data_IF_309206784762
#
_entry.id   IF_309206784762
#
_cell.length_a   1.000
_cell.length_b   1.000
_cell.length_c   1.000
_cell.angle_alpha   90.00
_cell.angle_beta   90.00
_cell.angle_gamma   90.00
#
_symmetry.space_group_name_H-M   'P 1'
#
loop_
_entity.id
_entity.type
_entity.pdbx_description
1 polymer ?
#
# COMPACT_ATOMS: atom_id res chain seq x y z
N UNK A 1 23.54 -67.89 -43.77
CA UNK A 1 24.49 -67.60 -44.50
C UNK A 1 24.05 -65.90 -44.19
N UNK A 2 25.00 -65.45 -43.73
CA UNK A 2 25.92 -64.41 -44.57
C UNK A 2 25.38 -63.32 -45.30
N UNK A 3 26.03 -61.98 -45.19
CA UNK A 3 26.92 -61.09 -44.31
C UNK A 3 26.38 -60.07 -44.45
N UNK A 4 26.96 -58.92 -43.35
CA UNK A 4 27.36 -58.11 -43.34
C UNK A 4 28.15 -56.76 -44.27
N UNK A 5 28.21 -55.85 -43.64
CA UNK A 5 29.33 -55.01 -44.40
C UNK A 5 28.49 -53.48 -45.19
N UNK A 6 28.11 -52.17 -44.86
CA UNK A 6 29.27 -51.01 -44.26
C UNK A 6 29.73 -50.61 -45.29
N UNK A 7 29.46 -49.42 -45.54
CA UNK A 7 30.79 -47.74 -45.80
C UNK A 7 29.59 -46.71 -46.16
N UNK A 8 29.52 -45.64 -45.89
CA UNK A 8 30.24 -44.39 -45.64
C UNK A 8 29.89 -43.21 -46.40
N UNK A 9 29.50 -42.11 -46.23
CA UNK A 9 29.98 -40.80 -45.69
C UNK A 9 30.38 -39.88 -46.88
N UNK A 10 30.01 -38.82 -47.20
CA UNK A 10 30.52 -37.30 -47.22
C UNK A 10 28.75 -36.69 -47.14
N UNK A 11 28.29 -36.00 -46.80
CA UNK A 11 28.97 -34.12 -46.30
C UNK A 11 27.62 -33.22 -47.25
N UNK A 12 27.35 -32.36 -46.77
CA UNK A 12 27.01 -30.99 -47.80
C UNK A 12 26.14 -30.80 -48.49
N UNK A 13 25.34 -29.70 -48.26
CA UNK A 13 24.82 -28.67 -48.62
C UNK A 13 23.95 -28.27 -48.02
N UNK A 14 23.81 -27.00 -47.44
CA UNK A 14 23.20 -26.53 -46.23
C UNK A 14 22.06 -25.68 -47.08
N UNK A 15 20.99 -25.44 -46.89
CA UNK A 15 19.60 -24.44 -47.31
C UNK A 15 19.04 -23.93 -46.07
N UNK A 16 19.37 -23.03 -45.64
CA UNK A 16 19.26 -21.62 -45.03
C UNK A 16 17.60 -21.82 -45.12
N UNK A 17 16.55 -22.25 -43.68
CA UNK A 17 15.41 -21.46 -43.97
C UNK A 17 14.68 -21.31 -42.84
N UNK A 18 14.95 -20.02 -41.94
CA UNK A 18 14.68 -19.36 -40.89
C UNK A 18 12.65 -19.63 -41.16
N UNK A 19 12.28 -20.21 -39.98
CA UNK A 19 10.78 -19.93 -39.63
C UNK A 19 10.79 -19.50 -38.00
N UNK A 20 10.78 -18.60 -37.54
CA UNK A 20 10.36 -17.70 -36.42
C UNK A 20 9.38 -18.80 -35.97
N UNK A 21 10.29 -19.40 -35.01
CA UNK A 21 8.81 -19.83 -33.96
C UNK A 21 9.19 -19.18 -32.70
N UNK A 22 8.15 -18.12 -32.28
CA UNK A 22 8.13 -16.94 -31.09
C UNK A 22 8.35 -17.18 -29.74
N UNK A 23 9.54 -17.41 -29.45
CA UNK A 23 9.42 -17.21 -27.27
C UNK A 23 8.77 -16.95 -26.68
N UNK A 24 8.11 -17.47 -26.14
CA UNK A 24 6.58 -17.47 -24.92
C UNK A 24 7.10 -17.79 -23.88
N UNK A 25 8.50 -17.53 -23.09
CA UNK A 25 9.33 -17.40 -21.98
C UNK A 25 8.75 -16.56 -21.20
N UNK A 26 7.81 -16.14 -20.80
CA UNK A 26 6.84 -14.66 -19.89
C UNK A 26 6.28 -15.34 -19.18
N UNK A 27 6.32 -16.88 -18.17
CA UNK A 27 5.81 -16.49 -16.74
C UNK A 27 6.48 -16.82 -15.70
N UNK A 28 7.52 -16.42 -15.38
CA UNK A 28 8.71 -16.46 -14.29
C UNK A 28 8.90 -15.59 -13.77
N UNK A 29 9.34 -14.03 -14.27
CA UNK A 29 9.19 -12.76 -13.57
C UNK A 29 8.00 -12.47 -12.65
N UNK A 30 7.01 -12.67 -12.93
CA UNK A 30 6.30 -12.51 -11.38
C UNK A 30 5.95 -12.99 -10.58
N UNK A 31 5.95 -14.48 -10.84
CA UNK A 31 6.06 -15.36 -10.04
C UNK A 31 6.90 -15.57 -9.13
N UNK A 32 8.13 -15.07 -9.45
CA UNK A 32 9.27 -14.84 -8.54
C UNK A 32 9.54 -13.71 -7.72
N UNK A 33 9.33 -12.80 -8.29
CA UNK A 33 8.81 -11.22 -7.77
C UNK A 33 7.94 -11.25 -6.71
N UNK A 34 6.36 -11.96 -6.65
CA UNK A 34 5.84 -11.93 -5.79
C UNK A 34 6.26 -13.08 -4.41
N UNK A 35 7.07 -13.99 -4.78
CA UNK A 35 7.63 -15.15 -3.93
C UNK A 35 8.43 -14.00 -2.97
N UNK A 36 9.50 -13.16 -3.71
CA UNK A 36 10.20 -12.71 -3.01
C UNK A 36 9.27 -11.30 -2.18
N UNK A 37 8.83 -10.77 -2.63
CA UNK A 37 8.05 -10.02 -2.07
C UNK A 37 7.33 -9.94 -1.13
N UNK A 38 6.58 -11.44 -0.53
CA UNK A 38 6.34 -11.83 0.50
C UNK A 38 7.17 -12.61 1.60
N UNK A 39 8.09 -13.14 0.60
CA UNK A 39 9.04 -13.14 1.77
C UNK A 39 9.89 -12.55 2.28
N UNK A 40 10.19 -11.08 1.75
CA UNK A 40 10.42 -9.84 2.34
C UNK A 40 9.40 -8.82 3.50
N UNK A 41 8.42 -9.43 3.12
CA UNK A 41 7.11 -8.81 4.13
C UNK A 41 6.89 -9.49 5.14
N UNK A 42 6.89 -11.08 5.15
CA UNK A 42 7.10 -12.22 6.13
C UNK A 42 8.20 -11.91 7.09
N UNK A 43 9.05 -11.32 6.47
CA UNK A 43 10.38 -11.41 7.20
C UNK A 43 10.15 -9.98 8.23
N UNK A 44 9.78 -8.85 7.57
CA UNK A 44 9.54 -7.31 8.66
C UNK A 44 8.44 -7.70 9.72
N UNK A 45 7.74 -8.58 9.10
CA UNK A 45 6.21 -8.70 10.24
C UNK A 45 6.77 -9.49 11.57
N UNK A 46 7.91 -10.29 10.80
CA UNK A 46 8.49 -11.20 12.23
C UNK A 46 9.18 -10.55 13.17
N UNK A 47 10.34 -9.34 12.69
CA UNK A 47 10.94 -8.34 13.18
C UNK A 47 10.12 -7.92 13.96
N UNK A 48 9.02 -7.02 13.70
CA UNK A 48 8.09 -6.48 14.03
C UNK A 48 7.39 -7.16 15.09
N UNK A 49 7.10 -8.25 15.57
CA UNK A 49 6.52 -8.92 16.35
C UNK A 49 7.53 -9.76 17.59
N UNK A 50 9.21 -10.02 16.82
CA UNK A 50 9.82 -9.94 18.19
C UNK A 50 9.91 -8.73 18.68
N UNK A 51 10.17 -7.36 18.20
CA UNK A 51 10.46 -6.69 19.05
C UNK A 51 9.20 -5.67 20.01
N UNK A 52 7.47 -6.06 19.38
CA UNK A 52 6.33 -6.07 20.33
C UNK A 52 7.24 -6.96 21.38
N UNK A 53 7.45 -8.18 21.35
CA UNK A 53 7.71 -9.02 22.27
C UNK A 53 8.21 -8.55 23.50
N UNK A 54 9.50 -7.45 22.89
CA UNK A 54 10.22 -7.25 23.77
C UNK A 54 10.15 -6.33 24.90
N UNK A 55 9.44 -5.64 23.81
CA UNK A 55 8.64 -4.13 24.42
C UNK A 55 8.04 -4.59 25.57
N UNK A 56 7.02 -5.35 25.69
CA UNK A 56 6.00 -5.88 26.40
C UNK A 56 6.64 -6.97 27.38
N UNK A 57 7.78 -7.98 27.30
CA UNK A 57 8.39 -8.04 28.85
C UNK A 57 9.01 -7.05 29.42
N UNK A 58 9.08 -5.94 28.64
CA UNK A 58 10.08 -4.26 29.78
C UNK A 58 8.65 -3.77 30.06
N UNK A 59 7.50 -4.06 30.02
CA UNK A 59 6.18 -3.47 30.84
C UNK A 59 5.85 -2.44 29.71
N UNK A 60 5.79 -2.65 28.67
CA UNK A 60 5.09 -1.96 27.48
C UNK A 60 4.37 -1.76 26.58
N UNK A 61 3.28 -1.38 26.59
CA UNK A 61 2.32 -1.92 26.02
C UNK A 61 2.55 -1.20 24.54
N UNK A 62 2.53 -2.63 23.68
CA UNK A 62 3.02 -2.49 22.67
C UNK A 62 1.97 -3.64 21.88
N UNK A 63 2.22 -2.95 19.62
CA UNK A 63 1.65 -4.07 19.18
C UNK A 63 2.02 -3.48 17.80
N UNK A 64 1.52 -4.50 17.30
CA UNK A 64 1.83 -4.49 15.13
C UNK A 64 0.96 -3.76 14.92
N UNK A 65 0.54 -2.62 13.84
CA UNK A 65 -0.07 -2.45 12.98
C UNK A 65 0.54 -2.15 11.11
N UNK A 66 -0.72 -1.64 10.21
CA UNK A 66 -0.60 -1.88 9.22
C UNK A 66 0.60 -0.75 9.03
N UNK A 67 1.39 -0.69 7.94
CA UNK A 67 2.29 0.41 7.48
C UNK A 67 1.52 1.43 6.37
N UNK A 68 2.39 2.26 6.06
CA UNK A 68 2.20 3.14 4.82
C UNK A 68 2.55 2.49 3.82
N UNK A 69 3.26 1.31 3.78
CA UNK A 69 3.63 0.74 2.13
C UNK A 69 2.26 -0.58 1.77
N UNK A 70 2.43 -0.22 0.54
CA UNK A 70 1.30 -1.12 0.58
C UNK A 70 1.68 -2.15 -0.65
N UNK A 71 1.65 -3.46 -0.83
CA UNK A 71 2.04 -4.50 -1.53
C UNK A 71 1.25 -4.87 -2.83
N UNK A 72 1.33 -5.28 -3.65
CA UNK A 72 0.17 -6.49 -4.50
C UNK A 72 0.74 -8.02 -4.28
N UNK A 73 -0.01 -8.69 -3.40
CA UNK A 73 0.08 -10.05 -3.61
C UNK A 73 -1.60 -10.70 -4.08
N UNK A 74 -1.05 -11.78 -5.31
CA UNK A 74 -1.81 -12.37 -5.81
C UNK A 74 -2.76 -11.82 -6.10
N UNK A 75 -2.40 -10.42 -6.57
CA UNK A 75 -3.73 -9.38 -7.16
C UNK A 75 -4.79 -8.81 -6.24
N UNK A 76 -4.34 -8.73 -5.25
CA UNK A 76 -4.47 -7.66 -3.71
C UNK A 76 -3.62 -6.91 -3.12
N UNK A 77 -3.95 -5.58 -2.95
CA UNK A 77 -3.29 -4.98 -2.32
C UNK A 77 -3.28 -4.95 -0.58
N UNK A 78 -1.67 -5.69 -0.20
CA UNK A 78 -1.58 -5.74 1.26
C UNK A 78 -0.72 -4.82 1.99
N UNK A 79 -1.25 -4.16 3.15
CA UNK A 79 -0.21 -3.48 3.73
C UNK A 79 0.34 -4.28 4.98
N UNK A 80 2.00 -4.14 4.95
CA UNK A 80 2.68 -5.21 6.17
C UNK A 80 2.11 -4.93 6.88
N UNK A 81 1.86 -5.95 8.41
CA UNK A 81 1.78 -5.68 9.36
C UNK A 81 2.68 -5.46 10.92
N UNK A 82 3.69 -3.93 10.14
CA UNK A 82 5.13 -4.42 10.83
C UNK A 82 5.52 -2.75 10.93
N UNK A 83 4.18 -1.78 11.32
CA UNK A 83 4.32 -0.52 12.05
C UNK A 83 4.22 -0.71 13.73
N UNK A 84 5.27 -0.70 14.61
CA UNK A 84 5.35 -1.20 15.90
C UNK A 84 4.81 0.31 16.52
N UNK A 85 3.96 -0.08 17.28
CA UNK A 85 3.31 1.40 18.01
C UNK A 85 2.86 0.98 19.69
N UNK A 86 2.91 1.92 20.53
CA UNK A 86 2.77 1.61 21.79
C UNK A 86 1.59 2.80 22.34
N UNK A 87 0.92 1.94 23.03
CA UNK A 87 0.03 2.75 23.93
C UNK A 87 -0.02 3.92 23.99
N UNK A 88 -0.51 5.23 23.81
CA UNK A 88 -0.32 6.56 24.36
C UNK A 88 -0.83 6.68 25.95
N UNK A 89 0.14 7.65 26.35
CA UNK A 89 0.12 7.49 27.87
C UNK A 89 -0.26 9.24 27.95
N UNK A 90 -1.33 9.29 29.21
CA UNK A 90 -1.47 11.14 29.86
C UNK A 90 -0.39 11.20 30.29
N UNK A 91 -0.12 12.29 30.94
CA UNK A 91 0.90 12.81 31.85
C UNK A 91 1.02 12.32 33.70
N UNK A 92 -0.40 11.43 33.61
CA UNK A 92 -0.37 10.47 34.94
C UNK A 92 0.66 9.39 35.00
N UNK A 93 0.39 9.19 33.33
CA UNK A 93 0.84 7.43 33.01
C UNK A 93 0.02 6.92 33.03
N UNK A 94 -1.47 7.43 32.50
CA UNK A 94 -2.54 6.52 32.47
C UNK A 94 -3.15 6.75 30.78
N UNK A 95 -3.51 4.93 30.28
CA UNK A 95 -3.92 4.57 29.03
C UNK A 95 -5.01 6.05 28.49
N UNK A 96 -4.46 7.04 27.18
CA UNK A 96 -5.84 7.46 26.26
C UNK A 96 -6.84 6.53 25.77
N UNK A 97 -7.76 7.02 25.79
CA UNK A 97 -8.90 6.87 25.41
C UNK A 97 -9.73 8.06 24.43
N UNK A 98 -10.06 7.70 22.98
CA UNK A 98 -10.63 8.75 22.62
C UNK A 98 -10.28 9.80 21.47
N UNK A 99 -10.65 10.92 20.57
CA UNK A 99 -10.10 11.59 19.36
C UNK A 99 -9.21 12.24 20.98
N UNK A 100 -7.78 12.19 20.21
CA UNK A 100 -6.75 13.30 20.87
C UNK A 100 -7.07 14.65 21.27
N UNK A 101 -7.11 15.08 22.59
CA UNK A 101 -7.19 16.48 22.79
C UNK A 101 -6.15 16.68 22.45
N UNK A 102 -5.59 18.40 21.81
CA UNK A 102 -4.92 19.02 21.18
C UNK A 102 -3.58 19.20 22.90
N UNK A 103 -3.80 18.82 24.19
CA UNK A 103 -3.21 18.74 25.08
C UNK A 103 -2.26 17.39 25.41
N UNK A 104 -2.84 16.50 24.99
CA UNK A 104 -2.31 14.71 24.85
C UNK A 104 -1.20 15.07 23.60
N UNK A 105 -1.40 15.36 22.72
CA UNK A 105 -0.80 15.62 21.59
C UNK A 105 0.37 16.27 21.90
N UNK A 106 0.53 17.24 22.94
CA UNK A 106 1.79 18.94 23.00
C UNK A 106 3.00 17.35 24.05
N UNK A 107 2.26 16.34 24.61
CA UNK A 107 3.09 15.97 25.72
C UNK A 107 4.22 14.72 24.49
N UNK A 108 3.52 14.60 23.43
CA UNK A 108 4.43 13.69 22.11
C UNK A 108 5.16 14.97 20.93
N UNK A 109 5.80 15.25 21.11
CA UNK A 109 6.01 17.00 20.41
C UNK A 109 6.90 16.36 19.13
N UNK A 110 7.57 14.96 18.99
CA UNK A 110 8.53 15.23 18.08
C UNK A 110 7.88 13.83 17.28
N UNK A 111 6.26 13.68 17.49
CA UNK A 111 5.98 12.28 17.10
C UNK A 111 4.49 12.81 16.07
N UNK A 112 4.73 12.13 14.56
CA UNK A 112 4.21 12.32 13.83
C UNK A 112 3.17 10.94 13.35
N UNK A 113 3.23 9.95 14.18
CA UNK A 113 2.69 8.90 13.94
C UNK A 113 1.58 8.77 15.09
N UNK A 114 0.01 8.90 15.11
CA UNK A 114 -0.89 8.60 16.19
C UNK A 114 -1.79 8.46 15.37
N UNK A 115 -2.15 6.81 16.09
CA UNK A 115 -3.36 6.33 15.56
C UNK A 115 -4.50 5.95 16.64
N UNK A 116 -5.88 6.15 16.47
CA UNK A 116 -6.57 5.26 17.07
C UNK A 116 -7.64 3.98 16.73
N UNK A 117 -7.47 2.90 17.53
CA UNK A 117 -8.58 1.42 17.60
C UNK A 117 -9.84 1.92 17.51
N UNK A 118 -10.50 0.64 16.63
CA UNK A 118 -11.98 0.43 17.11
C UNK A 118 -12.68 0.36 18.53
N UNK A 119 -12.04 0.35 19.31
CA UNK A 119 -12.35 1.01 20.87
C UNK A 119 -11.52 1.64 21.19
N UNK A 120 -11.63 2.76 20.51
CA UNK A 120 -10.91 4.64 20.86
C UNK A 120 -9.57 4.44 21.48
N UNK A 121 -8.86 3.31 21.40
CA UNK A 121 -7.66 3.22 22.25
C UNK A 121 -6.72 4.45 21.17
N UNK A 122 -5.70 4.82 21.75
CA UNK A 122 -4.56 5.88 20.91
C UNK A 122 -3.44 4.77 21.38
N UNK A 123 -2.68 4.98 20.19
CA UNK A 123 -1.82 4.68 19.82
C UNK A 123 -0.68 5.82 19.63
N UNK A 124 0.65 4.98 19.82
CA UNK A 124 1.28 5.89 19.34
C UNK A 124 3.03 5.44 18.67
N UNK A 125 3.84 5.80 17.52
CA UNK A 125 4.48 5.13 16.87
C UNK A 125 6.03 5.65 17.40
N UNK A 126 7.02 5.39 17.88
CA UNK A 126 8.43 5.86 18.01
C UNK A 126 8.96 5.06 16.90
N UNK A 127 9.75 6.18 16.15
CA UNK A 127 11.02 6.07 15.01
C UNK A 127 11.86 4.89 16.01
N UNK A 128 12.62 5.54 17.17
CA UNK A 128 13.24 5.27 17.64
C UNK A 128 13.37 5.53 19.51
N UNK A 129 14.22 4.84 19.89
CA UNK A 129 14.38 5.60 21.70
C UNK A 129 14.50 6.62 21.65
N UNK A 130 14.98 7.71 20.89
CA UNK A 130 15.28 8.75 20.80
C UNK A 130 13.99 9.72 21.09
N UNK A 131 12.80 9.55 20.73
CA UNK A 131 11.81 9.91 20.50
C UNK A 131 10.98 9.93 21.79
N UNK A 132 11.22 8.98 22.63
CA UNK A 132 10.54 9.00 24.00
C UNK A 132 11.07 10.38 24.91
N UNK A 133 12.00 10.90 24.85
CA UNK A 133 12.68 11.78 25.50
C UNK A 133 11.43 12.94 25.52
N UNK A 134 11.02 13.54 26.85
CA UNK A 134 10.30 14.64 27.00
C UNK A 134 8.87 14.06 26.92
N UNK A 135 8.96 12.58 27.02
CA UNK A 135 7.22 11.97 26.62
C UNK A 135 6.59 11.52 27.90
N UNK A 136 5.98 10.66 28.07
CA UNK A 136 5.15 10.03 29.55
C UNK A 136 6.24 8.85 29.45
N UNK A 137 6.85 8.58 28.29
CA UNK A 137 7.89 6.98 28.12
C UNK A 137 9.13 7.44 28.44
N UNK A 138 9.62 8.48 28.31
CA UNK A 138 11.05 9.31 28.95
C UNK A 138 11.81 8.33 29.90
N UNK A 139 11.70 7.22 30.98
CA UNK A 139 11.50 6.66 32.21
C UNK A 139 12.01 5.23 31.58
N UNK A 140 11.14 4.88 30.38
CA UNK A 140 11.65 3.33 29.55
C UNK A 140 12.17 3.59 28.33
N UNK A 141 13.20 4.59 28.22
CA UNK A 141 13.77 5.27 26.81
C UNK A 141 15.15 3.75 27.18
N UNK A 142 15.88 3.37 27.96
CA UNK A 142 16.61 2.82 27.86
C UNK A 142 16.00 1.36 27.17
N UNK A 143 14.91 1.00 27.87
CA UNK A 143 14.31 -0.11 28.57
C UNK A 143 13.95 -0.51 26.64
N UNK A 144 13.26 0.34 25.76
CA UNK A 144 13.32 0.87 24.58
C UNK A 144 14.36 0.49 23.61
N UNK A 145 15.80 1.36 23.78
CA UNK A 145 16.85 0.97 23.34
C UNK A 145 17.46 -0.62 23.49
N UNK A 146 17.28 -1.22 24.72
CA UNK A 146 17.39 -2.48 24.58
C UNK A 146 17.13 -3.56 23.87
N UNK A 147 15.50 -3.67 23.73
CA UNK A 147 15.06 -3.65 23.08
C UNK A 147 14.86 -3.70 21.01
N UNK A 148 15.59 -2.22 21.05
CA UNK A 148 16.37 -1.87 19.41
C UNK A 148 17.41 -3.29 19.44
N UNK A 149 18.42 -2.89 20.19
CA UNK A 149 20.00 -3.49 20.55
C UNK A 149 19.49 -4.89 20.17
N UNK A 150 18.37 -5.74 20.76
CA UNK A 150 18.15 -7.09 20.72
C UNK A 150 17.38 -7.51 19.57
N UNK A 151 16.80 -6.64 18.67
CA UNK A 151 16.23 -6.97 17.21
C UNK A 151 16.64 -6.10 16.34
N UNK A 152 18.18 -6.25 15.80
CA UNK A 152 18.86 -5.03 15.10
C UNK A 152 18.30 -5.33 13.19
N UNK A 153 17.22 -6.36 13.17
CA UNK A 153 17.16 -6.41 12.01
C UNK A 153 15.44 -5.90 11.93
N UNK A 154 14.94 -4.99 12.98
CA UNK A 154 13.76 -4.24 12.74
C UNK A 154 14.11 -2.63 12.88
N UNK A 155 13.54 -2.56 11.60
CA UNK A 155 13.33 -0.74 11.41
C UNK A 155 11.81 -0.50 11.66
N UNK A 156 11.55 0.87 12.16
CA UNK A 156 10.14 1.42 12.07
C UNK A 156 10.20 2.11 10.56
N UNK A 157 9.02 1.35 10.20
CA UNK A 157 8.50 1.91 8.70
C UNK A 157 8.20 3.29 8.68
N UNK A 158 9.07 4.40 7.57
CA UNK A 158 8.31 5.43 7.71
C UNK A 158 6.70 6.44 8.02
N UNK A 159 7.00 6.44 9.10
CA UNK A 159 5.28 7.19 9.23
C UNK A 159 5.48 8.62 8.95
N UNK A 160 4.38 8.83 8.04
CA UNK A 160 4.23 10.45 7.70
C UNK A 160 5.08 10.41 5.73
N UNK A 161 5.43 9.59 5.49
CA UNK A 161 6.07 9.48 3.75
C UNK A 161 5.20 8.33 3.63
N UNK A 162 4.76 9.00 1.75
CA UNK A 162 4.01 8.13 1.52
C UNK A 162 4.84 7.27 1.14
N UNK A 163 4.43 5.85 1.89
CA UNK A 163 5.15 4.93 1.79
C UNK A 163 5.03 4.11 0.50
N UNK A 164 6.16 3.37 0.39
CA UNK A 164 5.83 2.39 -0.94
C UNK A 164 4.20 2.26 -1.49
N UNK A 165 3.79 2.37 -2.50
CA UNK A 165 2.53 1.90 -3.20
C UNK A 165 2.30 0.63 -4.39
N UNK A 166 1.90 0.40 -4.36
CA UNK A 166 1.81 -0.69 -5.73
C UNK A 166 -0.20 -0.73 -5.73
N UNK A 167 -0.08 -1.46 -6.81
CA UNK A 167 -1.25 -1.22 -7.42
C UNK A 167 -1.96 -2.34 -8.12
N UNK A 168 -3.29 -2.88 -7.86
CA UNK A 168 -3.53 -4.19 -8.80
C UNK A 168 -3.29 -3.26 -9.77
N UNK A 169 -2.79 -4.20 -10.93
CA UNK A 169 -2.49 -4.43 -12.25
C UNK A 169 -4.47 -4.01 -13.32
N UNK A 170 -5.24 -5.10 -12.85
CA UNK A 170 -6.89 -5.00 -12.75
C UNK A 170 -7.48 -3.48 -12.70
N UNK A 171 -6.90 -2.63 -11.53
CA UNK A 171 -7.62 -1.74 -10.98
C UNK A 171 -6.80 -0.74 -12.17
N UNK A 172 -5.33 -0.81 -11.97
CA UNK A 172 -5.06 0.30 -13.38
C UNK A 172 -6.26 0.43 -14.93
N UNK A 173 -6.31 -0.84 -14.97
CA UNK A 173 -6.93 -1.37 -16.57
C UNK A 173 -7.98 -0.77 -16.56
N UNK A 174 -8.74 -0.99 -14.99
CA UNK A 174 -9.97 -0.97 -14.90
C UNK A 174 -10.07 0.89 -15.15
N UNK A 175 -9.41 1.49 -14.45
CA UNK A 175 -9.70 2.95 -14.87
C UNK A 175 -9.31 3.74 -16.32
N UNK A 176 -8.45 2.88 -16.43
CA UNK A 176 -8.03 3.58 -17.80
C UNK A 176 -9.74 3.07 -19.09
N UNK A 177 -10.22 2.07 -19.33
CA UNK A 177 -10.94 1.73 -19.85
C UNK A 177 -12.63 2.24 -19.34
N UNK A 178 -12.11 2.81 -18.04
CA UNK A 178 -13.91 4.00 -17.92
C UNK A 178 -13.40 4.65 -18.07
N UNK A 179 -12.22 5.81 -17.62
CA UNK A 179 -12.40 6.80 -18.94
C UNK A 179 -12.57 7.34 -20.13
N UNK A 180 -11.96 5.82 -21.03
CA UNK A 180 -12.23 5.70 -22.29
C UNK A 180 -13.64 5.75 -22.29
N UNK A 181 -14.64 5.23 -22.11
CA UNK A 181 -15.58 4.92 -21.86
C UNK A 181 -16.11 5.54 -22.04
N UNK A 182 -16.52 7.09 -20.51
CA UNK A 182 -16.82 8.19 -20.73
C UNK A 182 -16.54 9.37 -21.43
N UNK A 183 -15.59 9.01 -22.42
CA UNK A 183 -14.93 10.12 -23.35
C UNK A 183 -16.19 9.71 -24.87
N UNK A 184 -16.17 8.33 -24.81
CA UNK A 184 -16.89 8.37 -25.83
C UNK A 184 -18.62 8.57 -25.62
N UNK A 185 -19.16 8.62 -24.31
CA UNK A 185 -19.93 9.32 -23.60
C UNK A 185 -20.34 11.29 -23.99
N UNK A 186 -19.34 11.86 -24.71
CA UNK A 186 -18.90 13.04 -24.55
C UNK A 186 -18.55 13.66 -23.37
N UNK A 187 -17.89 13.21 -22.54
CA UNK A 187 -16.69 13.75 -20.75
C UNK A 187 -15.22 13.50 -21.80
N UNK A 188 -14.70 14.66 -22.82
CA UNK A 188 -13.50 14.63 -23.41
C UNK A 188 -12.76 15.38 -22.47
N UNK A 189 -13.40 16.13 -21.32
CA UNK A 189 -12.58 16.24 -20.54
C UNK A 189 -12.09 15.69 -19.22
N UNK A 190 -12.53 14.22 -19.41
CA UNK A 190 -11.49 13.13 -18.39
C UNK A 190 -10.50 12.22 -18.63
N UNK A 191 -9.52 12.89 -18.20
CA UNK A 191 -8.00 12.57 -18.25
C UNK A 191 -8.33 11.18 -18.17
N UNK A 192 -6.85 10.58 -18.81
CA UNK A 192 -6.61 9.04 -18.12
C UNK A 192 -6.05 9.35 -17.29
N UNK A 193 -6.37 8.15 -16.11
CA UNK A 193 -5.57 7.76 -14.63
C UNK A 193 -3.53 8.15 -15.09
N UNK A 194 -3.40 8.78 -13.94
CA UNK A 194 -1.71 8.73 -13.96
C UNK A 194 -1.22 7.25 -14.15
N UNK A 195 0.15 7.48 -14.91
CA UNK A 195 0.50 5.92 -14.94
C UNK A 195 0.83 5.39 -13.88
N UNK A 196 0.62 3.90 -14.16
CA UNK A 196 0.65 2.90 -12.67
C UNK A 196 0.10 3.45 -11.54
N UNK A 197 -1.10 4.08 -11.61
CA UNK A 197 -2.14 4.55 -10.50
C UNK A 197 -3.63 4.62 -11.08
N UNK A 198 -4.21 3.95 -10.65
CA UNK A 198 -5.62 3.98 -10.55
C UNK A 198 -6.44 4.97 -9.97
N UNK A 199 -7.63 5.21 -10.14
CA UNK A 199 -8.34 6.00 -10.47
C UNK A 199 -9.11 6.97 -10.94
N UNK A 200 -9.50 8.12 -10.57
CA UNK A 200 -10.64 9.11 -11.66
C UNK A 200 -10.31 10.41 -11.09
N UNK A 201 -9.70 10.98 -11.74
CA UNK A 201 -9.25 12.59 -11.91
C UNK A 201 -10.13 13.82 -12.30
N UNK A 202 -10.76 14.20 -11.43
CA UNK A 202 -11.72 15.83 -11.96
C UNK A 202 -11.47 16.63 -12.32
N UNK A 203 -10.79 17.16 -13.50
CA UNK A 203 -10.03 18.40 -13.70
C UNK A 203 -10.79 19.74 -13.10
N UNK A 204 -10.36 20.86 -12.94
CA UNK A 204 -10.20 22.18 -12.76
C UNK A 204 -11.77 22.70 -13.38
N UNK A 205 -12.71 23.45 -13.66
CA UNK A 205 -13.43 24.22 -14.63
C UNK A 205 -14.64 23.45 -15.03
N UNK A 206 -14.79 21.68 -14.60
CA UNK A 206 -16.09 21.34 -14.99
C UNK A 206 -17.12 21.95 -14.20
N UNK A 207 -17.89 22.24 -14.71
CA UNK A 207 -19.52 23.05 -14.58
C UNK A 207 -20.37 21.65 -13.74
N UNK A 208 -20.96 21.85 -12.56
CA UNK A 208 -21.62 21.74 -11.43
C UNK A 208 -22.67 20.69 -12.51
N UNK A 209 -23.10 21.15 -13.45
CA UNK A 209 -24.26 20.51 -14.62
C UNK A 209 -23.57 19.44 -15.35
N UNK A 210 -22.12 19.36 -15.63
CA UNK A 210 -20.97 18.39 -16.12
C UNK A 210 -20.80 17.42 -15.30
N UNK A 211 -20.17 17.71 -14.51
CA UNK A 211 -20.21 17.02 -13.28
C UNK A 211 -21.37 15.95 -12.88
N UNK A 212 -22.58 16.48 -12.57
CA UNK A 212 -23.54 15.81 -11.84
C UNK A 212 -24.17 14.86 -13.69
N UNK A 213 -24.17 15.76 -14.55
CA UNK A 213 -24.14 14.12 -15.46
C UNK A 213 -23.09 13.35 -15.72
N UNK A 214 -21.89 13.44 -15.23
CA UNK A 214 -21.21 12.83 -15.05
C UNK A 214 -21.14 11.68 -14.29
N UNK A 215 -21.62 11.89 -12.67
CA UNK A 215 -21.91 11.24 -11.73
C UNK A 215 -23.57 9.63 -12.31
N UNK A 216 -24.16 10.66 -12.76
CA UNK A 216 -25.20 9.45 -13.77
C UNK A 216 -25.19 9.19 -14.67
N UNK A 217 -24.32 9.13 -15.38
CA UNK A 217 -23.69 8.51 -16.83
C UNK A 217 -22.62 7.56 -16.98
N UNK A 218 -21.62 7.96 -16.28
CA UNK A 218 -20.49 7.25 -15.98
C UNK A 218 -20.31 6.57 -14.08
N UNK A 219 -21.62 5.67 -13.77
CA UNK A 219 -21.28 4.69 -12.32
C UNK A 219 -19.93 4.28 -12.03
N UNK A 220 -19.50 3.92 -11.00
CA UNK A 220 -18.25 3.51 -10.53
C UNK A 220 -18.31 2.03 -9.80
N UNK A 221 -19.96 2.00 -9.30
CA UNK A 221 -19.90 1.22 -8.19
C UNK A 221 -19.77 -0.29 -8.57
N UNK A 222 -19.44 -0.72 -9.88
CA UNK A 222 -19.14 -1.67 -10.71
C UNK A 222 -17.57 -2.20 -10.63
N UNK A 223 -17.12 -0.93 -10.47
CA UNK A 223 -15.27 -1.02 -10.68
C UNK A 223 -14.33 -1.44 -9.28
N UNK A 224 -13.49 -1.72 -9.96
CA UNK A 224 -12.50 -2.28 -8.56
C UNK A 224 -12.43 -1.05 -7.59
N UNK A 225 -12.17 -1.49 -6.41
CA UNK A 225 -12.34 -0.39 -5.14
C UNK A 225 -11.69 1.02 -5.44
N UNK A 226 -10.31 0.74 -6.02
CA UNK A 226 -9.43 1.47 -5.76
C UNK A 226 -9.50 2.63 -7.13
N UNK A 227 -10.23 1.99 -8.06
CA UNK A 227 -10.41 2.50 -9.24
C UNK A 227 -12.05 3.23 -9.29
N UNK A 228 -12.78 3.30 -8.16
CA UNK A 228 -13.74 4.56 -8.00
C UNK A 228 -13.31 5.38 -6.96
N UNK A 229 -11.94 5.53 -6.37
CA UNK A 229 -11.59 6.71 -5.91
C UNK A 229 -11.80 8.09 -6.89
N UNK A 230 -12.16 8.94 -6.48
CA UNK A 230 -12.38 10.16 -7.49
C UNK A 230 -11.47 11.52 -6.70
N UNK A 231 -10.78 12.01 -7.55
CA UNK A 231 -9.53 12.90 -6.76
C UNK A 231 -10.43 14.18 -7.53
N UNK A 232 -10.49 15.67 -7.14
CA UNK A 232 -11.33 16.74 -7.40
C UNK A 232 -10.42 17.74 -6.25
N UNK A 233 -10.16 18.75 -6.98
CA UNK A 233 -9.40 20.45 -5.80
C UNK A 233 -10.69 21.28 -5.66
N UNK A 234 -11.95 21.03 -6.72
CA UNK A 234 -13.42 21.92 -6.18
C UNK A 234 -13.78 21.49 -4.88
N UNK A 235 -13.86 21.68 -3.81
CA UNK A 235 -14.70 21.42 -2.43
C UNK A 235 -15.72 20.96 -2.72
N UNK A 236 -16.57 21.97 -3.47
CA UNK A 236 -18.27 21.74 -3.53
C UNK A 236 -18.42 20.34 -4.46
N UNK A 237 -17.35 19.65 -5.16
CA UNK A 237 -17.99 18.40 -5.49
C UNK A 237 -18.44 17.27 -4.58
N UNK A 238 -17.58 17.40 -3.16
CA UNK A 238 -18.15 16.67 -1.96
C UNK A 238 -19.14 16.72 -1.81
N UNK A 239 -19.83 17.90 -1.85
CA UNK A 239 -21.51 18.30 -1.65
C UNK A 239 -22.45 17.89 -2.49
N UNK A 240 -22.12 17.82 -4.44
CA UNK A 240 -22.68 17.64 -5.41
C UNK A 240 -22.97 15.72 -5.03
N UNK A 241 -21.71 15.02 -4.42
CA UNK A 241 -21.94 13.78 -4.82
C UNK A 241 -22.58 13.48 -3.60
N UNK A 242 -22.54 13.63 -2.49
CA UNK A 242 -23.30 13.56 -1.32
C UNK A 242 -24.66 13.67 -1.50
N UNK A 243 -25.52 14.83 -2.47
CA UNK A 243 -26.73 14.92 -2.84
C UNK A 243 -26.82 13.56 -4.01
N UNK A 244 -26.48 13.70 -4.83
CA UNK A 244 -26.41 12.81 -5.97
C UNK A 244 -26.88 11.09 -5.04
N UNK A 245 -25.61 10.69 -4.40
CA UNK A 245 -25.75 9.74 -3.48
C UNK A 245 -27.29 9.37 -2.62
N UNK A 246 -27.35 11.12 -2.03
CA UNK A 246 -29.18 10.66 -1.32
C UNK A 246 -30.52 10.47 -2.08
N UNK A 247 -30.21 10.57 -3.16
CA UNK A 247 -31.35 10.89 -4.02
C UNK A 247 -31.51 9.06 -4.88
N UNK A 248 -30.82 8.06 -5.11
CA UNK A 248 -30.56 7.02 -5.01
C UNK A 248 -31.25 5.85 -4.18
#
# INVERSE_FOLDING_TARGET
MEKQMLSAFSIAMTCIALLSGCSSQQSGESATSNASTQSMISAREQAARRFVSCLTDQGITARTEDSSDTYVIAGKQYSPKDLVSVRMLDATGSPVNGDNDSVTSALYPDIDSISSDDNGQTWVAFKDSSQMKGTPYASKQQAYADCEAKNPDFEQPLTGTFGHQEWPEESIRASLEFAKSCRAKGFDWLPDPPKDTPGITIPDGVSDEQFLRFLKECPVDDLPIESQMMTYKNPHYGDLINQYQSQQ
#
